data_IF_262655763344
#
_entry.id   IF_262655763344
#
_cell.length_a   1.000
_cell.length_b   1.000
_cell.length_c   1.000
_cell.angle_alpha   90.00
_cell.angle_beta   90.00
_cell.angle_gamma   90.00
#
_symmetry.space_group_name_H-M   'P 1'
#
loop_
_entity.id
_entity.type
_entity.pdbx_description
1 polymer ?
#
# COMPACT_ATOMS: atom_id res chain seq x y z
N UNK A 1 -3.71 -20.82 13.85
CA UNK A 1 -2.45 -21.02 13.11
C UNK A 1 -1.97 -19.84 12.96
N UNK A 2 -0.91 -19.74 13.14
CA UNK A 2 0.14 -18.72 13.08
C UNK A 2 0.66 -18.54 12.07
N UNK A 3 0.78 -17.19 10.93
CA UNK A 3 1.18 -17.06 9.76
C UNK A 3 1.98 -15.65 9.91
N UNK A 4 2.84 -15.52 11.15
CA UNK A 4 3.84 -14.39 10.69
C UNK A 4 4.91 -15.13 9.38
N UNK A 5 4.26 -14.59 8.23
CA UNK A 5 4.57 -14.73 7.06
C UNK A 5 5.12 -12.98 6.37
N UNK A 6 6.59 -13.58 5.69
CA UNK A 6 6.87 -12.18 5.86
C UNK A 6 6.37 -12.12 4.32
N UNK A 7 5.59 -10.37 4.55
CA UNK A 7 4.63 -10.17 3.32
C UNK A 7 5.22 -9.22 2.59
N UNK A 8 6.16 -9.66 1.10
CA UNK A 8 6.67 -9.76 0.19
C UNK A 8 5.78 -9.01 -0.99
N UNK A 9 5.95 -7.67 -2.02
CA UNK A 9 4.97 -7.13 -2.74
C UNK A 9 5.77 -7.29 -4.04
N UNK A 10 4.77 -7.28 -4.81
CA UNK A 10 4.99 -7.43 -6.26
C UNK A 10 4.93 -5.66 -6.67
N UNK A 11 5.77 -4.84 -6.91
CA UNK A 11 5.52 -3.81 -7.65
C UNK A 11 5.93 -3.91 -9.11
N UNK A 12 4.75 -3.25 -9.81
CA UNK A 12 4.73 -4.01 -11.16
C UNK A 12 4.76 -2.45 -12.05
N UNK A 13 5.05 -1.93 -12.54
CA UNK A 13 5.09 -1.14 -13.73
C UNK A 13 4.68 -1.83 -15.16
N UNK A 14 4.05 -1.75 -15.80
CA UNK A 14 4.14 -2.49 -16.84
C UNK A 14 5.55 -2.01 -18.32
N UNK A 15 6.11 -2.75 -18.99
CA UNK A 15 7.58 -2.80 -19.32
C UNK A 15 8.29 -1.92 -18.49
N UNK A 16 8.48 -2.15 -17.18
CA UNK A 16 9.66 -1.85 -16.11
C UNK A 16 10.35 -3.24 -15.25
N UNK A 17 11.49 -3.18 -15.63
CA UNK A 17 12.22 -4.77 -14.82
C UNK A 17 12.86 -3.58 -13.44
N UNK A 18 12.83 -2.61 -13.09
CA UNK A 18 13.15 -2.09 -12.13
C UNK A 18 12.29 -0.91 -11.18
N UNK A 19 12.30 -0.98 -10.27
CA UNK A 19 11.41 -0.19 -9.22
C UNK A 19 11.99 0.97 -9.39
N UNK A 20 11.34 2.05 -9.50
CA UNK A 20 11.28 3.73 -9.66
C UNK A 20 11.02 4.66 -8.61
N UNK A 21 11.80 5.52 -8.16
CA UNK A 21 10.88 6.75 -7.03
C UNK A 21 10.24 7.33 -8.34
N UNK A 22 9.20 8.33 -7.73
CA UNK A 22 8.22 9.32 -8.40
C UNK A 22 7.66 8.64 -9.95
N UNK A 23 7.57 7.64 -10.10
CA UNK A 23 6.70 6.87 -10.97
C UNK A 23 5.78 5.53 -10.45
N UNK A 24 4.38 5.34 -11.00
CA UNK A 24 2.83 4.95 -10.68
C UNK A 24 3.38 3.76 -11.16
N UNK A 25 3.08 3.35 -10.01
CA UNK A 25 3.00 1.53 -9.90
C UNK A 25 1.73 0.90 -9.45
N UNK A 26 1.60 -0.62 -9.44
CA UNK A 26 0.41 -1.47 -8.73
C UNK A 26 1.22 -2.05 -7.59
N UNK A 27 0.64 -1.94 -6.71
CA UNK A 27 1.02 -2.91 -5.39
C UNK A 27 0.32 -4.35 -5.32
N UNK A 28 0.50 -5.16 -5.19
CA UNK A 28 0.05 -6.75 -5.07
C UNK A 28 0.77 -7.13 -3.73
N UNK A 29 0.25 -8.43 -3.19
CA UNK A 29 0.91 -9.01 -2.21
C UNK A 29 1.32 -9.97 -2.64
N UNK A 30 2.65 -10.90 -2.91
CA UNK A 30 3.20 -11.91 -3.33
C UNK A 30 2.71 -13.18 -2.72
N UNK A 31 1.72 -13.05 -2.14
CA UNK A 31 1.27 -14.70 -1.05
C UNK A 31 0.08 -15.17 -2.04
N UNK A 32 0.21 -16.56 -2.16
CA UNK A 32 -0.95 -16.79 -2.33
C UNK A 32 -1.91 -16.87 -1.02
N UNK A 33 -3.29 -16.45 -1.19
CA UNK A 33 -3.84 -16.33 0.11
C UNK A 33 -5.31 -17.29 -0.30
N UNK A 34 -5.73 -17.63 0.61
CA UNK A 34 -7.39 -18.53 0.48
C UNK A 34 -8.31 -17.53 0.51
N UNK A 35 -8.16 -16.34 0.76
CA UNK A 35 -9.28 -15.05 -0.09
C UNK A 35 -9.46 -15.34 -1.53
N UNK A 36 -10.54 -15.70 -2.02
CA UNK A 36 -10.85 -15.59 -2.79
C UNK A 36 -10.57 -14.20 -3.79
N UNK A 37 -10.59 -13.46 -2.72
CA UNK A 37 -10.77 -11.79 -3.30
C UNK A 37 -8.70 -11.85 -3.66
N UNK A 38 -8.38 -11.24 -4.70
CA UNK A 38 -6.96 -10.76 -5.10
C UNK A 38 -6.44 -9.93 -4.70
N UNK A 39 -4.83 -9.90 -4.37
CA UNK A 39 -3.87 -9.20 -3.77
C UNK A 39 -3.48 -8.04 -4.30
N UNK A 40 -3.70 -7.57 -5.34
CA UNK A 40 -3.39 -6.02 -5.51
C UNK A 40 -4.34 -4.85 -4.56
N UNK A 41 -3.55 -4.08 -4.27
CA UNK A 41 -3.99 -3.07 -3.00
C UNK A 41 -5.02 -2.27 -4.18
N UNK A 42 -5.86 -1.77 -3.55
CA UNK A 42 -6.63 -0.65 -3.77
C UNK A 42 -6.86 0.90 -2.38
N UNK A 43 -7.07 2.04 -2.62
CA UNK A 43 -7.95 2.66 -1.95
C UNK A 43 -9.27 2.06 -1.49
N UNK A 44 -9.65 1.68 0.23
CA UNK A 44 -11.14 1.27 0.25
C UNK A 44 -11.89 1.92 0.85
N UNK A 45 -13.42 2.12 0.79
CA UNK A 45 -14.30 3.08 1.45
C UNK A 45 -13.63 3.59 2.40
N UNK A 46 -14.29 4.85 3.11
CA UNK A 46 -13.72 5.67 3.99
C UNK A 46 -14.56 5.11 5.29
N UNK A 47 -13.48 4.63 6.52
CA UNK A 47 -13.81 3.97 7.55
C UNK A 47 -14.75 4.69 8.53
N UNK A 48 -15.68 4.45 8.64
CA UNK A 48 -17.02 4.89 9.36
C UNK A 48 -16.26 5.69 11.46
N UNK A 49 -14.81 5.09 11.35
CA UNK A 49 -14.35 5.54 13.18
C UNK A 49 -13.57 6.73 13.08
N UNK A 50 -12.55 6.84 12.02
CA UNK A 50 -11.10 7.64 11.71
C UNK A 50 -11.67 8.63 11.14
N UNK A 51 -12.85 7.75 9.43
CA UNK A 51 -13.04 9.16 8.19
C UNK A 51 -11.84 8.79 7.16
N UNK A 52 -11.00 8.00 7.43
CA UNK A 52 -10.03 7.58 6.19
C UNK A 52 -10.28 6.62 5.08
N UNK A 53 -10.12 6.78 4.36
CA UNK A 53 -9.78 5.63 3.50
C UNK A 53 -8.63 4.57 3.89
N UNK A 54 -9.14 3.31 4.08
CA UNK A 54 -8.35 1.59 4.41
C UNK A 54 -7.72 1.93 3.22
N UNK A 55 -6.24 1.32 2.74
CA UNK A 55 -5.92 0.67 1.65
C UNK A 55 -6.10 -0.62 2.20
N UNK A 56 -6.64 -1.60 1.27
CA UNK A 56 -6.85 -3.02 1.65
C UNK A 56 -6.26 -3.59 0.10
N UNK A 57 -6.69 -5.06 0.41
CA UNK A 57 -6.05 -6.13 -0.63
C UNK A 57 -7.73 -6.31 -1.40
N UNK A 58 -7.98 -6.07 -2.74
CA UNK A 58 -9.26 -6.56 -2.83
C UNK A 58 -8.72 -6.83 -5.04
N UNK A 59 -8.79 -7.99 -4.94
CA UNK A 59 -8.11 -8.14 -6.75
C UNK A 59 -8.92 -7.37 -7.76
N UNK A 60 -7.78 -7.09 -9.21
CA UNK A 60 -8.55 -6.27 -10.26
C UNK A 60 -8.70 -3.95 -9.84
N UNK A 61 -7.78 -3.92 -9.10
CA UNK A 61 -7.51 -2.78 -8.91
C UNK A 61 -7.20 -1.56 -9.94
N UNK A 62 -7.78 -0.54 -10.11
CA UNK A 62 -7.23 0.47 -10.93
C UNK A 62 -6.64 1.33 -10.16
N UNK A 63 -5.81 0.89 -9.07
CA UNK A 63 -5.10 2.23 -8.19
C UNK A 63 -4.12 2.31 -7.83
N UNK A 64 -2.75 3.12 -8.98
CA UNK A 64 -1.20 3.75 -8.77
C UNK A 64 -0.93 3.86 -7.46
N UNK A 65 -0.07 3.71 -6.81
CA UNK A 65 0.64 4.12 -5.99
C UNK A 65 2.10 4.89 -6.63
N UNK A 66 2.65 5.50 -5.59
CA UNK A 66 3.89 6.11 -6.11
C UNK A 66 4.92 6.09 -4.81
N UNK A 67 6.08 5.74 -5.19
CA UNK A 67 7.48 6.06 -3.82
C UNK A 67 7.85 7.23 -4.00
N UNK A 68 7.90 8.23 -3.42
CA UNK A 68 8.53 9.44 -2.82
C UNK A 68 10.01 9.40 -2.05
N UNK A 69 10.39 9.93 -2.22
CA UNK A 69 11.95 10.27 -1.61
C UNK A 69 11.20 10.81 -0.12
N UNK A 70 11.62 10.75 0.96
CA UNK A 70 11.77 11.38 2.37
C UNK A 70 11.09 12.42 2.35
N UNK A 71 12.37 13.41 1.91
CA UNK A 71 12.65 14.84 1.62
C UNK A 71 11.80 15.31 0.22
N UNK A 72 10.69 15.12 -0.29
CA UNK A 72 9.85 15.22 -1.70
C UNK A 72 9.88 16.79 -1.13
N UNK A 73 10.34 17.73 -2.28
CA UNK A 73 9.48 19.21 -1.84
C UNK A 73 8.42 19.33 -2.84
N UNK A 74 7.50 18.37 -3.35
CA UNK A 74 6.63 18.75 -4.32
C UNK A 74 5.24 18.76 -3.36
N UNK A 75 4.10 19.03 -3.87
CA UNK A 75 2.33 18.86 -3.41
C UNK A 75 2.02 17.23 -3.73
N UNK A 76 1.34 16.46 -2.51
CA UNK A 76 0.98 14.97 -3.14
C UNK A 76 -0.38 15.01 -3.08
N UNK A 77 -1.27 15.07 -3.76
CA UNK A 77 -2.78 14.75 -3.49
C UNK A 77 -3.30 14.30 -2.34
N UNK A 78 -2.19 13.22 -2.39
CA UNK A 78 -2.81 12.22 -0.77
C UNK A 78 -1.63 11.49 -0.77
N UNK A 79 -1.62 11.24 0.67
CA UNK A 79 -0.22 10.54 1.48
C UNK A 79 -1.00 8.96 2.01
N UNK A 80 0.12 8.30 2.14
CA UNK A 80 -0.38 6.80 3.00
C UNK A 80 0.09 6.82 4.05
N UNK A 81 -0.20 6.52 5.54
CA UNK A 81 -0.19 6.82 6.69
C UNK A 81 -0.63 5.48 7.46
N UNK A 82 -0.17 5.66 8.78
CA UNK A 82 -0.30 5.10 9.92
C UNK A 82 -1.56 5.25 10.45
N UNK A 83 -2.50 4.44 10.74
CA UNK A 83 -3.67 4.29 11.03
C UNK A 83 -3.81 3.34 12.57
N UNK A 84 -3.62 3.52 13.77
CA UNK A 84 -3.75 2.50 14.87
C UNK A 84 -5.32 2.28 15.00
N UNK A 85 -5.53 0.91 15.20
CA UNK A 85 -7.13 0.82 15.09
C UNK A 85 -6.93 -0.98 15.97
N UNK A 86 -7.26 -1.29 17.28
CA UNK A 86 -8.03 -2.23 17.48
C UNK A 86 -6.24 -3.30 18.24
N UNK A 87 -5.16 -2.51 18.51
CA UNK A 87 -3.96 -3.12 18.79
C UNK A 87 -3.25 -3.38 17.25
N UNK A 88 -3.32 -2.46 16.56
CA UNK A 88 -2.76 -2.57 14.95
C UNK A 88 -2.76 -1.62 14.10
N UNK A 89 -1.97 -1.72 13.12
CA UNK A 89 -1.29 0.01 12.18
C UNK A 89 -2.49 -0.84 10.97
N UNK A 90 -3.12 0.33 10.50
CA UNK A 90 -3.55 0.11 9.03
C UNK A 90 -3.03 1.33 8.63
N UNK A 91 -2.83 0.78 6.69
CA UNK A 91 -2.70 1.79 6.46
C UNK A 91 -4.05 2.71 5.59
N UNK A 92 -3.87 4.16 5.97
CA UNK A 92 -4.77 4.85 5.29
C UNK A 92 -4.36 6.14 4.71
N UNK A 93 -5.13 6.55 3.71
CA UNK A 93 -4.52 7.91 3.32
C UNK A 93 -4.91 9.11 4.15
N UNK A 94 -4.36 10.35 3.70
CA UNK A 94 -4.78 11.60 4.19
C UNK A 94 -4.17 11.64 5.89
N UNK A 95 -3.22 10.76 6.30
CA UNK A 95 -2.80 10.79 7.94
C UNK A 95 -1.15 11.93 7.08
N UNK A 96 -0.43 11.28 8.39
CA UNK A 96 1.29 11.76 8.51
C UNK A 96 1.58 10.73 7.56
N UNK A 97 2.53 10.80 6.71
CA UNK A 97 3.54 10.49 5.63
C UNK A 97 3.89 8.87 6.79
N UNK A 98 3.82 7.89 6.04
CA UNK A 98 4.72 6.77 6.85
C UNK A 98 6.36 6.78 6.09
N UNK A 99 7.20 7.02 6.75
CA UNK A 99 8.58 6.98 6.05
C UNK A 99 8.52 5.22 5.98
N UNK A 100 8.86 4.41 4.81
CA UNK A 100 9.22 2.91 4.44
C UNK A 100 10.95 2.84 3.97
N UNK A 101 10.99 1.68 4.65
CA UNK A 101 12.37 1.43 4.20
C UNK A 101 11.87 -0.39 3.10
N UNK A 102 12.86 -0.34 1.73
CA UNK A 102 12.31 -1.69 1.46
C UNK A 102 13.56 -2.67 1.35
N UNK A 103 12.99 -4.03 1.64
CA UNK A 103 14.31 -4.94 1.87
C UNK A 103 14.09 -6.17 0.63
N UNK A 104 14.80 -6.65 0.30
CA UNK A 104 14.74 -7.83 -0.75
C UNK A 104 14.33 -9.03 -0.06
N UNK A 105 13.12 -9.90 -0.23
CA UNK A 105 12.72 -11.24 -0.21
C UNK A 105 13.54 -11.97 0.19
#
# INVERSE_FOLDING_TARGET
MLLSRAEFFTLFAEGDEVVRVNRDFKVAFSAATLCLQGTEWKVGEKDAKSGRRIIVAWGNGSYYFRILETQFKGSVAASVGALPENGKILLALDGNVLPVVFERA
#
